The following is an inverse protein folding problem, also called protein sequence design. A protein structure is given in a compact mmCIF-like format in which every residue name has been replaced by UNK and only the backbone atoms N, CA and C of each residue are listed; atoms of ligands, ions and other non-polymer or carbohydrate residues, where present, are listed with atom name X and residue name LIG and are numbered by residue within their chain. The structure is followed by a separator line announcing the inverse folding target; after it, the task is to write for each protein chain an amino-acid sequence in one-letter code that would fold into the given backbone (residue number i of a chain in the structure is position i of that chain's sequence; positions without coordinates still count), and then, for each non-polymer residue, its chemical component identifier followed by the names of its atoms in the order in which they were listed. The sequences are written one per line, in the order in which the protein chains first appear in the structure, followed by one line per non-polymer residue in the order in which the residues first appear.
data_IF_942473007070
#
_entry.id   IF_942473007070
#
_cell.length_a   1.000
_cell.length_b   1.000
_cell.length_c   1.000
_cell.angle_alpha   90.00
_cell.angle_beta   90.00
_cell.angle_gamma   90.00
#
_symmetry.space_group_name_H-M   'P 1'
#
loop_
_entity.id
_entity.type
_entity.pdbx_description
1 polymer ?
#
# COMPACT_ATOMS: atom_id res chain seq x y z
N UNK A 1 -21.58 -19.30 13.19
CA UNK A 1 -21.09 -18.03 13.40
C UNK A 1 -19.91 -17.77 13.38
N UNK A 2 -18.98 -18.27 13.79
CA UNK A 2 -18.22 -17.20 13.72
C UNK A 2 -17.28 -17.80 11.77
N UNK A 3 -17.50 -19.04 11.67
CA UNK A 3 -17.35 -18.84 10.12
C UNK A 3 -18.02 -17.99 8.95
N UNK A 4 -19.60 -17.90 9.35
CA UNK A 4 -20.04 -17.30 8.91
C UNK A 4 -19.48 -15.75 8.41
N UNK A 5 -19.37 -15.53 9.71
CA UNK A 5 -18.60 -13.86 9.93
C UNK A 5 -17.54 -13.62 9.25
N UNK A 6 -16.53 -14.38 8.86
CA UNK A 6 -15.79 -14.42 8.44
C UNK A 6 -15.63 -14.25 6.95
N UNK A 7 -16.94 -15.00 6.55
CA UNK A 7 -17.45 -15.46 4.74
C UNK A 7 -17.94 -13.72 4.57
N UNK A 8 -18.71 -13.00 5.61
CA UNK A 8 -19.61 -11.79 5.45
C UNK A 8 -18.48 -11.15 5.11
N UNK A 9 -17.22 -11.11 5.54
CA UNK A 9 -16.15 -9.96 5.94
C UNK A 9 -15.15 -10.22 4.86
N UNK A 10 -15.29 -11.20 4.12
CA UNK A 10 -14.59 -11.97 2.54
C UNK A 10 -15.16 -10.83 1.66
N UNK A 11 -16.61 -11.30 1.56
CA UNK A 11 -17.38 -11.09 0.28
C UNK A 11 -17.32 -9.74 0.29
N UNK A 12 -17.45 -8.90 1.45
CA UNK A 12 -17.73 -7.17 1.46
C UNK A 12 -16.13 -6.84 1.47
N UNK A 13 -14.76 -7.43 1.32
CA UNK A 13 -13.87 -6.86 1.82
C UNK A 13 -13.24 -5.78 0.73
N UNK A 14 -13.76 -5.74 -0.09
CA UNK A 14 -13.34 -4.30 -1.53
C UNK A 14 -14.09 -2.97 -0.53
N UNK A 15 -15.56 -3.31 -0.33
CA UNK A 15 -16.52 -1.94 0.81
C UNK A 15 -15.55 -1.58 2.01
N UNK A 16 -15.03 -2.73 2.45
CA UNK A 16 -14.58 -2.69 4.35
C UNK A 16 -12.88 -2.05 3.68
N UNK A 17 -12.23 -2.20 2.76
CA UNK A 17 -11.14 -1.50 2.36
C UNK A 17 -11.07 -0.21 2.17
N UNK A 18 -12.40 0.04 1.07
CA UNK A 18 -12.77 1.35 0.95
C UNK A 18 -13.20 2.03 1.81
N UNK A 19 -13.99 1.82 2.74
CA UNK A 19 -14.09 2.53 3.77
C UNK A 19 -12.91 2.96 4.89
N UNK A 20 -12.39 2.05 5.07
CA UNK A 20 -11.32 2.23 5.87
C UNK A 20 -9.98 3.18 5.01
N UNK A 21 -10.35 3.33 4.20
CA UNK A 21 -8.80 4.07 3.51
C UNK A 21 -9.49 5.18 2.84
N UNK A 22 -10.97 5.55 2.99
CA UNK A 22 -11.78 6.82 2.95
C UNK A 22 -11.72 7.34 4.16
N UNK A 23 -12.10 6.63 5.16
CA UNK A 23 -11.40 7.13 6.23
C UNK A 23 -10.22 7.94 6.86
N UNK A 24 -9.13 6.66 6.61
CA UNK A 24 -7.71 7.16 7.37
C UNK A 24 -7.62 8.87 6.41
N UNK A 25 -8.22 8.31 5.08
CA UNK A 25 -7.64 9.98 3.87
C UNK A 25 -8.44 11.10 4.37
N UNK A 26 -10.15 11.09 4.45
CA UNK A 26 -10.46 12.41 5.57
C UNK A 26 -10.13 12.57 6.59
N UNK A 27 -9.86 11.65 7.65
CA UNK A 27 -8.96 12.04 8.52
C UNK A 27 -7.80 12.76 8.35
N UNK A 28 -6.87 12.27 7.29
CA UNK A 28 -5.42 13.28 6.88
C UNK A 28 -5.37 14.38 6.53
N UNK A 29 -6.43 14.59 5.69
CA UNK A 29 -7.40 15.73 5.20
C UNK A 29 -7.75 17.04 6.20
N UNK A 30 -8.27 16.11 6.67
CA UNK A 30 -8.99 17.75 7.76
C UNK A 30 -7.49 17.97 8.71
N UNK A 31 -7.10 16.81 9.16
CA UNK A 31 -5.99 17.15 10.92
C UNK A 31 -4.70 17.97 10.05
N UNK A 32 -4.47 17.74 8.84
CA UNK A 32 -3.02 18.01 7.66
C UNK A 32 -3.38 18.89 6.74
N UNK A 33 -4.43 18.85 5.90
CA UNK A 33 -5.08 19.75 4.48
C UNK A 33 -4.33 18.98 3.71
N UNK A 34 -5.13 19.45 2.16
CA UNK A 34 -4.73 18.59 1.21
C UNK A 34 -3.14 18.39 0.99
N UNK A 35 -2.17 19.21 1.04
CA UNK A 35 -0.82 18.96 0.61
C UNK A 35 -0.13 18.29 1.37
N UNK A 36 -0.25 18.25 2.56
CA UNK A 36 0.43 16.80 3.39
C UNK A 36 -0.45 15.67 3.36
N UNK A 37 -1.58 15.53 3.20
CA UNK A 37 -2.14 14.09 2.33
C UNK A 37 -1.59 14.03 1.26
N UNK A 38 -1.14 14.79 0.13
CA UNK A 38 -0.55 13.98 -1.31
C UNK A 38 0.76 14.10 -0.82
N UNK A 39 1.65 14.13 0.10
CA UNK A 39 2.67 13.58 0.61
C UNK A 39 2.70 12.63 1.33
N UNK A 40 1.52 11.74 1.80
CA UNK A 40 1.26 11.14 2.78
C UNK A 40 1.00 9.77 1.80
N UNK A 41 0.32 10.13 0.49
CA UNK A 41 -0.29 9.25 -0.46
C UNK A 41 1.22 8.92 -1.28
N UNK A 42 1.94 10.00 -1.53
CA UNK A 42 3.45 9.36 -2.34
C UNK A 42 3.89 8.65 -1.27
N UNK A 43 5.09 8.60 -0.61
CA UNK A 43 5.43 8.04 0.81
C UNK A 43 4.70 6.12 0.87
N UNK A 44 3.10 6.50 0.98
CA UNK A 44 2.31 5.11 0.80
C UNK A 44 2.87 4.26 -0.17
N UNK A 45 2.58 5.09 -1.64
CA UNK A 45 2.96 4.55 -3.13
C UNK A 45 4.43 4.08 -2.97
N UNK A 46 5.31 4.84 -3.09
CA UNK A 46 6.34 4.19 -2.74
C UNK A 46 7.22 3.19 -1.47
N UNK A 47 5.96 3.32 -0.23
CA UNK A 47 6.48 1.88 0.85
C UNK A 47 5.47 0.45 -0.08
N UNK A 48 4.31 0.88 -0.78
CA UNK A 48 3.74 0.02 -1.29
C UNK A 48 4.49 -0.90 -2.83
N UNK A 49 5.25 0.16 -3.43
CA UNK A 49 6.11 -0.12 -4.41
C UNK A 49 7.64 -1.17 -3.80
N UNK A 50 7.85 -0.47 -2.74
CA UNK A 50 9.17 -0.81 -2.05
C UNK A 50 9.24 -2.40 -1.37
N UNK A 51 7.58 -2.58 -0.97
CA UNK A 51 7.21 -4.07 -0.40
C UNK A 51 7.35 -4.97 -0.83
N UNK A 52 6.92 -4.90 -2.30
CA UNK A 52 7.23 -5.79 -3.63
C UNK A 52 8.66 -6.58 -3.42
N UNK A 53 8.87 -7.75 -3.09
CA UNK A 53 9.77 -8.05 -3.13
C UNK A 53 10.06 -9.02 -4.26
N UNK A 54 9.22 -8.96 -5.43
CA UNK A 54 8.86 -9.18 -6.57
C UNK A 54 10.19 -8.33 -7.60
N UNK A 55 9.31 -6.98 -7.37
CA UNK A 55 10.70 -5.68 -7.75
C UNK A 55 11.99 -5.68 -6.92
N UNK A 56 11.74 -5.66 -5.69
CA UNK A 56 13.20 -5.79 -4.56
C UNK A 56 14.42 -6.81 -5.42
N UNK A 57 13.86 -8.45 -5.55
CA UNK A 57 14.45 -8.95 -6.36
C UNK A 57 15.02 -8.67 -7.78
N UNK A 58 13.90 -8.19 -8.41
CA UNK A 58 14.61 -7.93 -9.87
C UNK A 58 15.55 -6.50 -9.80
N UNK A 59 15.85 -5.55 -8.88
CA UNK A 59 16.77 -4.74 -9.26
C UNK A 59 17.37 -5.14 -8.28
N UNK A 60 17.40 -5.83 -7.52
CA UNK A 60 18.81 -6.63 -6.99
C UNK A 60 19.20 -7.42 -7.62
N UNK A 61 18.65 -8.52 -8.77
CA UNK A 61 19.00 -8.84 -10.27
C UNK A 61 20.06 -7.94 -10.84
N UNK A 62 19.28 -6.71 -11.34
CA UNK A 62 20.40 -6.13 -12.27
C UNK A 62 21.42 -5.26 -11.53
N UNK A 63 21.20 -4.87 -10.50
CA UNK A 63 22.51 -4.24 -9.61
C UNK A 63 23.32 -5.45 -9.76
N UNK A 64 23.38 -6.57 -9.51
CA UNK A 64 24.67 -7.47 -9.47
C UNK A 64 24.83 -8.04 -10.49
N UNK A 65 24.24 -7.98 -11.53
CA UNK A 65 24.62 -8.41 -12.95
C UNK A 65 25.61 -7.11 -13.78
N UNK A 66 25.15 -5.98 -13.52
CA UNK A 66 26.04 -4.67 -13.49
C UNK A 66 27.37 -4.76 -12.60
N UNK A 67 27.59 -4.77 -11.39
CA UNK A 67 28.96 -5.19 -10.32
C UNK A 67 29.91 -6.43 -10.88
N UNK A 68 29.11 -6.93 -11.56
CA UNK A 68 30.32 -8.46 -11.86
C UNK A 68 30.54 -8.15 -13.62
N UNK A 69 29.77 -6.87 -14.39
CA UNK A 69 30.68 -6.74 -15.67
C UNK A 69 31.36 -5.47 -15.60
N UNK A 70 32.29 -4.93 -14.28
CA UNK A 70 32.99 -4.32 -14.32
C UNK A 70 34.08 -5.14 -13.13
#
# INVERSE_FOLDING_TARGET
MLAEFIEGLLVNRKKYLGAIGGFLFGLILIQYGFVKMLIVLAITCLGYNLGDMEKIKRIKKVLITRLKED
#
